data_IF_938504730716
#
_entry.id   IF_938504730716
#
_cell.length_a   1.000
_cell.length_b   1.000
_cell.length_c   1.000
_cell.angle_alpha   90.00
_cell.angle_beta   90.00
_cell.angle_gamma   90.00
#
_symmetry.space_group_name_H-M   'P 1'
#
loop_
_entity.id
_entity.type
_entity.pdbx_description
1 polymer ?
#
# COMPACT_ATOMS: atom_id res chain seq x y z
N UNK A 1 6.34 -35.42 -70.42
CA UNK A 1 7.07 -35.46 -68.64
C UNK A 1 7.31 -34.71 -68.40
N UNK A 2 6.68 -33.73 -67.68
CA UNK A 2 6.79 -32.00 -66.67
C UNK A 2 7.22 -32.86 -65.44
N UNK A 3 8.45 -32.07 -64.91
CA UNK A 3 8.42 -33.05 -63.56
C UNK A 3 8.01 -31.20 -62.76
N UNK A 4 7.30 -31.06 -62.04
CA UNK A 4 6.75 -29.69 -60.99
C UNK A 4 7.78 -30.13 -60.25
N UNK A 5 8.50 -28.98 -59.72
CA UNK A 5 9.14 -28.80 -58.47
C UNK A 5 8.49 -27.80 -57.44
N UNK A 6 7.85 -28.80 -56.34
CA UNK A 6 6.93 -27.76 -55.10
C UNK A 6 7.87 -26.81 -54.49
N UNK A 7 7.77 -25.85 -54.34
CA UNK A 7 8.21 -25.07 -53.97
C UNK A 7 7.74 -24.96 -52.65
N UNK A 8 8.48 -25.49 -51.39
CA UNK A 8 8.33 -25.62 -50.15
C UNK A 8 8.37 -23.46 -49.54
N UNK A 9 7.09 -23.68 -49.09
CA UNK A 9 7.04 -22.09 -48.48
C UNK A 9 7.18 -22.35 -46.85
N UNK A 10 8.27 -22.53 -46.19
CA UNK A 10 8.37 -21.98 -44.92
C UNK A 10 7.63 -20.68 -44.41
N UNK A 11 6.44 -20.96 -43.81
CA UNK A 11 5.83 -20.02 -42.95
C UNK A 11 6.43 -20.08 -41.41
N UNK A 12 7.17 -18.65 -41.30
CA UNK A 12 8.24 -18.73 -39.84
C UNK A 12 6.87 -17.77 -39.43
N UNK A 13 6.00 -18.69 -38.49
CA UNK A 13 5.20 -18.04 -37.00
C UNK A 13 6.04 -17.40 -36.47
N UNK A 14 6.40 -16.31 -36.48
CA UNK A 14 6.99 -15.05 -35.43
C UNK A 14 6.21 -15.45 -34.49
N UNK A 15 6.59 -16.22 -32.74
CA UNK A 15 5.65 -15.94 -31.66
C UNK A 15 6.10 -14.91 -31.17
N UNK A 16 5.08 -13.32 -31.36
CA UNK A 16 5.29 -12.13 -30.24
C UNK A 16 4.93 -12.66 -29.05
N UNK A 17 5.98 -12.95 -28.31
CA UNK A 17 5.93 -12.84 -26.76
C UNK A 17 5.64 -11.10 -26.57
N UNK A 18 4.09 -11.35 -26.17
CA UNK A 18 3.59 -10.25 -25.75
C UNK A 18 3.96 -9.89 -24.39
N UNK A 19 5.34 -9.58 -23.83
CA UNK A 19 5.72 -9.13 -22.54
C UNK A 19 4.65 -8.33 -22.35
N UNK A 20 4.02 -8.73 -21.31
CA UNK A 20 2.50 -8.40 -20.65
C UNK A 20 3.14 -7.30 -19.61
N UNK A 21 3.66 -6.01 -19.62
CA UNK A 21 3.66 -4.98 -18.57
C UNK A 21 2.48 -5.03 -17.76
N UNK A 22 2.46 -5.72 -16.57
CA UNK A 22 0.93 -6.02 -15.79
C UNK A 22 1.10 -4.64 -15.26
N UNK A 23 0.48 -3.58 -15.40
CA UNK A 23 0.32 -2.07 -14.74
C UNK A 23 0.00 -2.24 -13.62
N UNK A 24 0.23 -2.58 -12.61
CA UNK A 24 -0.63 -2.40 -11.46
C UNK A 24 -2.02 -1.72 -11.51
N UNK A 25 -3.28 -1.87 -11.72
CA UNK A 25 -4.24 -1.06 -10.96
C UNK A 25 -4.79 -1.18 -9.97
N UNK A 26 -5.88 0.32 -9.75
CA UNK A 26 -6.37 -0.38 -8.33
C UNK A 26 -7.33 -1.17 -8.12
N UNK A 27 -7.67 -1.92 -7.25
CA UNK A 27 -8.84 -2.86 -7.28
C UNK A 27 -10.18 -2.22 -7.37
N UNK A 28 -11.18 -2.96 -7.80
CA UNK A 28 -12.19 -2.36 -7.58
C UNK A 28 -13.01 -2.88 -6.45
N UNK A 29 -12.80 -3.79 -5.58
CA UNK A 29 -13.54 -3.72 -4.61
C UNK A 29 -13.22 -2.39 -3.53
N UNK A 30 -14.08 -3.17 -2.34
CA UNK A 30 -13.88 -2.18 -1.18
C UNK A 30 -12.45 -2.42 -0.35
N UNK A 31 -12.13 -1.35 -0.10
CA UNK A 31 -11.40 -1.17 1.25
C UNK A 31 -11.79 -1.87 2.65
N UNK A 32 -10.56 -2.95 3.06
CA UNK A 32 -11.26 -3.63 4.25
C UNK A 32 -10.21 -3.01 5.40
N UNK A 33 -8.90 -2.90 5.18
CA UNK A 33 -7.89 -2.78 6.04
C UNK A 33 -7.33 -2.09 5.41
N UNK A 34 -6.08 -1.47 6.74
CA UNK A 34 -5.10 -0.53 6.47
C UNK A 34 -4.32 -0.57 7.47
N UNK A 35 -3.12 -0.50 6.99
CA UNK A 35 -1.64 -0.33 8.16
C UNK A 35 -0.55 0.55 7.71
N UNK A 36 -0.31 1.71 8.78
CA UNK A 36 1.14 2.63 8.23
C UNK A 36 1.76 2.37 9.47
N UNK A 37 3.25 2.02 9.49
CA UNK A 37 3.98 2.88 10.43
C UNK A 37 5.16 3.27 9.48
N UNK A 38 5.67 4.01 10.17
CA UNK A 38 7.12 4.61 10.28
C UNK A 38 7.90 4.62 11.55
N UNK A 39 9.40 4.47 11.25
CA UNK A 39 10.30 4.16 12.08
C UNK A 39 11.53 5.33 12.14
N UNK A 40 11.58 5.70 12.66
CA UNK A 40 13.25 6.51 12.69
C UNK A 40 14.27 5.40 13.69
N UNK A 41 15.15 6.65 13.80
CA UNK A 41 16.33 5.51 14.52
C UNK A 41 15.98 4.90 15.40
N UNK A 42 15.38 5.75 16.15
CA UNK A 42 15.00 4.28 17.93
C UNK A 42 14.35 3.40 17.63
N UNK A 43 14.29 2.66 18.91
CA UNK A 43 13.67 1.25 18.86
C UNK A 43 11.87 0.88 18.77
N UNK A 44 11.23 2.26 18.90
CA UNK A 44 9.81 2.08 18.54
C UNK A 44 9.34 2.75 17.21
N UNK A 45 8.23 2.56 17.10
CA UNK A 45 7.39 3.29 15.89
C UNK A 45 7.66 4.86 16.21
N UNK A 46 8.15 5.61 14.81
CA UNK A 46 8.08 7.30 15.38
C UNK A 46 6.31 7.41 15.29
N UNK A 47 5.71 6.60 13.60
CA UNK A 47 4.04 6.62 13.68
C UNK A 47 3.60 5.20 13.57
N UNK A 48 2.44 5.24 14.34
CA UNK A 48 1.64 4.02 13.83
C UNK A 48 0.25 3.81 13.38
N UNK A 49 -0.81 3.62 12.88
CA UNK A 49 -1.74 3.57 12.80
C UNK A 49 -2.39 2.32 11.57
N UNK A 50 -3.54 1.77 12.34
CA UNK A 50 -4.43 0.40 11.46
C UNK A 50 -5.57 0.99 11.65
N UNK A 51 -6.13 0.51 10.72
CA UNK A 51 -7.88 -0.24 10.49
C UNK A 51 -7.98 -1.30 10.25
N UNK A 52 -8.93 -1.95 11.09
CA UNK A 52 -9.46 -3.03 10.73
C UNK A 52 -11.04 -3.57 11.24
N UNK A 53 -11.63 -4.19 10.14
CA UNK A 53 -13.35 -4.84 10.49
C UNK A 53 -13.42 -5.75 11.63
N UNK A 54 -13.75 -4.90 12.69
CA UNK A 54 -14.31 -5.92 13.94
C UNK A 54 -15.39 -7.37 13.52
N UNK A 55 -15.35 -8.35 14.15
CA UNK A 55 -15.89 -9.38 13.91
C UNK A 55 -17.65 -9.15 14.16
N UNK A 56 -17.89 -7.86 13.62
CA UNK A 56 -18.98 -6.88 14.10
C UNK A 56 -19.91 -6.39 12.59
N UNK A 57 -18.46 -6.13 11.82
CA UNK A 57 -18.33 -5.44 10.60
C UNK A 57 -18.30 -3.92 11.31
N UNK A 58 -17.72 -3.51 11.83
CA UNK A 58 -17.27 -2.13 12.39
C UNK A 58 -15.87 -2.16 12.38
N UNK A 59 -15.79 -0.62 11.84
CA UNK A 59 -14.34 -0.43 11.10
C UNK A 59 -13.65 0.33 12.64
N UNK A 60 -12.76 -0.17 13.32
CA UNK A 60 -11.79 0.20 14.13
C UNK A 60 -10.41 0.81 13.80
N UNK A 61 -10.34 2.06 13.93
CA UNK A 61 -9.07 2.84 13.77
C UNK A 61 -8.50 2.93 15.30
N UNK A 62 -7.22 2.31 14.82
CA UNK A 62 -6.05 2.17 16.37
C UNK A 62 -4.86 3.50 15.59
N UNK A 63 -4.71 4.55 16.46
CA UNK A 63 -3.66 5.39 15.55
C UNK A 63 -2.83 6.57 16.72
N UNK A 64 -1.63 6.43 16.46
CA UNK A 64 -1.31 7.82 17.70
C UNK A 64 -1.83 9.01 16.98
N UNK A 65 -1.77 9.99 17.60
CA UNK A 65 -1.96 11.56 17.29
C UNK A 65 -0.97 12.14 16.61
N UNK A 66 -0.24 12.15 17.45
CA UNK A 66 1.44 12.65 16.76
C UNK A 66 2.41 11.77 16.62
N UNK A 67 3.51 12.14 16.65
CA UNK A 67 5.36 11.01 16.29
C UNK A 67 5.62 10.82 18.10
N UNK A 68 5.81 9.18 18.47
CA UNK A 68 6.10 8.85 19.53
C UNK A 68 4.90 9.08 21.01
N UNK A 69 3.65 9.51 19.95
CA UNK A 69 2.35 9.66 21.23
C UNK A 69 1.62 7.85 21.71
N UNK A 70 0.42 8.16 22.33
CA UNK A 70 0.44 7.17 22.93
C UNK A 70 -0.89 6.74 21.75
N UNK A 71 -1.22 5.38 21.51
CA UNK A 71 -1.90 5.19 20.81
C UNK A 71 -3.50 5.22 21.24
N UNK A 72 -4.34 5.63 20.43
CA UNK A 72 -6.00 5.92 20.22
C UNK A 72 -6.92 5.03 19.49
N UNK A 73 -8.04 4.39 20.09
CA UNK A 73 -8.84 3.89 19.46
C UNK A 73 -10.26 4.64 19.14
N UNK A 74 -10.57 4.13 18.14
CA UNK A 74 -11.66 4.87 17.24
C UNK A 74 -12.59 4.19 16.49
N UNK A 75 -13.85 4.04 17.15
CA UNK A 75 -14.61 3.50 15.51
C UNK A 75 -14.89 4.53 14.52
N UNK A 76 -14.83 4.08 13.24
CA UNK A 76 -14.78 5.01 12.19
C UNK A 76 -15.56 4.29 10.99
N UNK A 77 -16.27 5.33 10.21
CA UNK A 77 -17.53 4.81 9.06
C UNK A 77 -16.96 4.08 7.96
N UNK A 78 -17.77 3.78 7.44
CA UNK A 78 -17.20 3.50 5.77
C UNK A 78 -16.94 4.59 4.48
N UNK A 79 -17.72 5.92 5.37
CA UNK A 79 -17.07 7.12 4.51
C UNK A 79 -15.80 7.26 5.02
N UNK A 80 -14.98 7.21 6.22
CA UNK A 80 -13.77 7.33 6.36
C UNK A 80 -12.81 6.21 5.53
N UNK A 81 -13.01 4.87 5.28
CA UNK A 81 -13.15 4.17 4.60
C UNK A 81 -12.86 4.41 3.14
N UNK A 82 -13.45 5.28 2.78
CA UNK A 82 -13.73 5.48 1.46
C UNK A 82 -12.90 6.67 1.21
N UNK A 83 -12.83 7.79 2.06
CA UNK A 83 -11.58 8.43 1.81
C UNK A 83 -10.18 8.16 1.82
N UNK A 84 -9.85 6.87 2.70
CA UNK A 84 -8.81 6.15 3.09
C UNK A 84 -8.40 5.66 1.44
N UNK A 85 -9.19 4.86 0.59
CA UNK A 85 -9.46 4.16 -0.62
C UNK A 85 -9.20 5.60 -1.51
N UNK A 86 -10.16 6.68 -1.38
CA UNK A 86 -9.78 8.12 -2.44
C UNK A 86 -8.33 8.54 -2.32
N UNK A 87 -7.51 8.19 -1.08
CA UNK A 87 -5.93 8.82 -0.94
C UNK A 87 -5.51 7.29 -1.50
N UNK A 88 -5.34 6.44 -1.58
CA UNK A 88 -4.70 5.52 -2.42
C UNK A 88 -4.90 5.73 -3.73
N UNK A 89 -6.17 5.77 -4.35
CA UNK A 89 -6.25 6.40 -5.79
C UNK A 89 -5.49 7.66 -6.39
N UNK A 90 -5.93 8.70 -5.92
CA UNK A 90 -5.08 10.03 -5.90
C UNK A 90 -3.86 10.00 -6.46
N UNK A 91 -3.02 9.49 -5.26
CA UNK A 91 -1.72 9.53 -5.48
C UNK A 91 -0.80 7.72 -5.96
N UNK A 92 -2.11 7.55 -6.44
CA UNK A 92 -1.39 6.22 -7.37
C UNK A 92 -0.64 5.34 -6.56
N UNK A 93 -1.00 5.25 -5.23
CA UNK A 93 -0.56 4.10 -3.90
C UNK A 93 -0.10 2.65 -4.55
N UNK A 94 -1.54 2.22 -5.30
CA UNK A 94 -1.37 0.94 -6.16
C UNK A 94 -0.42 0.48 -6.95
N UNK A 95 0.53 1.80 -7.19
CA UNK A 95 1.71 1.63 -8.34
C UNK A 95 3.20 1.64 -7.27
N UNK A 96 3.17 1.44 -6.10
CA UNK A 96 3.94 1.74 -5.16
C UNK A 96 4.70 0.06 -5.54
N UNK A 97 6.10 0.40 -5.51
CA UNK A 97 7.10 -0.63 -5.57
C UNK A 97 6.70 -1.29 -4.36
N UNK A 98 7.31 -2.68 -4.26
CA UNK A 98 7.48 -3.63 -3.04
C UNK A 98 8.52 -2.72 -2.25
N UNK A 99 9.42 -2.41 -2.37
CA UNK A 99 10.54 -2.09 -1.46
C UNK A 99 11.23 -1.34 -2.82
N UNK A 100 11.46 -0.04 -1.63
CA UNK A 100 12.20 1.47 -1.47
C UNK A 100 13.43 1.11 -0.86
N UNK A 101 14.53 1.19 -1.36
CA UNK A 101 16.03 1.35 -0.89
C UNK A 101 17.03 2.27 -1.42
N UNK A 102 17.95 2.93 -0.35
CA UNK A 102 18.61 3.73 -1.19
C UNK A 102 20.09 3.19 -2.21
N UNK A 103 20.75 3.51 -2.78
CA UNK A 103 21.83 3.16 -3.69
C UNK A 103 22.90 2.85 -3.17
N UNK A 104 23.13 3.47 -1.86
CA UNK A 104 24.65 3.75 -0.82
C UNK A 104 23.74 2.62 0.55
N UNK A 105 24.89 2.27 1.54
CA UNK A 105 24.11 1.86 2.54
C UNK A 105 23.96 2.38 3.67
N UNK A 106 22.88 2.77 4.53
CA UNK A 106 22.92 3.36 5.48
C UNK A 106 23.09 3.09 6.71
N UNK A 107 23.74 3.06 7.70
CA UNK A 107 24.06 2.77 9.08
C UNK A 107 23.14 2.85 9.81
N UNK A 108 22.45 4.02 9.72
CA UNK A 108 21.14 4.47 10.80
C UNK A 108 20.46 5.28 9.99
N UNK A 109 19.08 4.62 10.26
CA UNK A 109 18.26 4.97 9.39
C UNK A 109 16.62 5.55 9.52
N UNK A 110 15.90 5.85 9.18
CA UNK A 110 13.95 5.40 9.45
C UNK A 110 13.87 4.47 7.83
N UNK A 111 12.49 3.99 8.99
CA UNK A 111 11.77 3.08 7.92
C UNK A 111 10.15 3.33 7.93
N UNK A 112 9.69 2.42 7.26
CA UNK A 112 8.47 2.73 6.86
C UNK A 112 7.39 1.51 6.32
N UNK A 113 6.72 0.76 6.54
CA UNK A 113 5.68 0.18 5.59
C UNK A 113 4.36 0.58 5.59
N UNK A 114 3.64 0.17 4.66
CA UNK A 114 2.67 0.68 4.26
C UNK A 114 1.84 -0.98 3.48
N UNK A 115 0.31 -1.30 3.88
CA UNK A 115 -0.67 -2.23 3.72
C UNK A 115 -1.95 -2.18 3.36
N UNK A 116 -2.46 -2.55 2.50
CA UNK A 116 -4.02 -2.07 2.17
C UNK A 116 -4.50 -3.28 1.88
N UNK A 117 -5.57 -3.99 2.74
CA UNK A 117 -6.37 -4.93 2.24
C UNK A 117 -7.88 -4.27 1.46
N UNK A 118 -8.18 -5.35 0.93
CA UNK A 118 -9.28 -5.12 -0.16
C UNK A 118 -10.40 -6.09 -0.20
N UNK A 119 -11.49 -6.36 -0.29
CA UNK A 119 -12.74 -6.90 0.03
C UNK A 119 -12.61 -8.38 -1.10
N UNK A 120 -11.88 -8.24 -2.37
CA UNK A 120 -11.41 -9.29 -3.12
C UNK A 120 -10.26 -10.43 -2.40
N UNK A 121 -10.15 -10.04 -1.52
CA UNK A 121 -8.64 -10.32 -1.14
C UNK A 121 -7.14 -9.62 -1.62
N UNK A 122 -7.49 -8.85 -3.04
CA UNK A 122 -6.50 -8.54 -3.34
C UNK A 122 -5.42 -7.75 -1.73
N UNK A 123 -4.60 -7.54 -2.30
CA UNK A 123 -3.53 -6.18 -1.16
C UNK A 123 -2.48 -5.21 -2.17
N UNK A 124 -2.19 -3.93 -1.88
CA UNK A 124 -1.42 -3.11 -1.78
C UNK A 124 -0.26 -3.34 -0.62
N UNK A 125 1.08 -3.31 -0.97
CA UNK A 125 2.17 -3.59 0.01
C UNK A 125 3.09 -2.80 -0.69
N UNK A 126 3.65 -2.08 0.48
CA UNK A 126 5.15 -1.52 0.02
C UNK A 126 5.89 -0.93 1.16
N UNK A 127 7.58 -1.29 1.72
CA UNK A 127 8.11 -0.62 2.53
C UNK A 127 8.99 0.14 1.85
N UNK A 128 9.87 0.86 2.53
CA UNK A 128 11.38 1.44 2.52
C UNK A 128 12.20 1.42 3.79
N UNK A 129 13.23 1.88 3.31
CA UNK A 129 14.50 1.97 4.43
C UNK A 129 14.90 3.09 3.83
N UNK A 130 15.32 4.27 4.37
CA UNK A 130 15.97 5.25 4.02
C UNK A 130 15.60 5.96 2.77
N UNK A 131 14.58 5.37 1.93
CA UNK A 131 13.79 5.52 0.74
C UNK A 131 12.75 5.68 0.81
N UNK A 132 11.46 6.73 -0.11
CA UNK A 132 10.06 6.57 -0.03
C UNK A 132 9.72 6.70 -1.24
N UNK A 133 8.49 6.68 -1.61
CA UNK A 133 7.84 7.81 -3.16
C UNK A 133 8.27 8.86 -2.87
N UNK A 134 8.33 9.46 -4.16
CA UNK A 134 8.10 10.88 -4.05
C UNK A 134 6.93 11.47 -4.19
N UNK A 135 5.71 11.13 -3.99
CA UNK A 135 4.51 11.60 -3.54
C UNK A 135 4.37 12.14 -2.36
N UNK A 136 2.79 12.44 -2.04
CA UNK A 136 2.70 12.76 -0.75
C UNK A 136 1.20 11.51 -0.28
N UNK A 137 1.20 10.55 -0.57
CA UNK A 137 0.38 9.64 -0.56
C UNK A 137 0.67 9.02 1.03
N UNK A 138 1.88 8.62 1.64
CA UNK A 138 1.68 7.95 3.23
C UNK A 138 1.92 9.25 3.87
N UNK A 139 2.09 10.20 3.57
CA UNK A 139 1.83 11.59 4.83
C UNK A 139 0.18 11.61 4.91
N UNK A 140 -0.18 11.87 3.98
CA UNK A 140 -1.87 11.82 3.67
C UNK A 140 -2.94 11.07 4.72
N UNK A 141 -2.45 9.75 4.36
CA UNK A 141 -2.34 8.54 4.71
C UNK A 141 -2.38 8.28 6.46
N UNK A 142 -1.50 8.89 6.85
CA UNK A 142 -0.92 9.40 8.23
C UNK A 142 -1.60 10.58 8.77
N UNK A 143 -1.45 11.55 8.32
CA UNK A 143 -1.96 12.71 8.71
C UNK A 143 -3.85 12.69 8.63
N UNK A 144 -4.51 12.20 8.02
CA UNK A 144 -5.48 11.38 8.01
C UNK A 144 -6.05 10.52 9.33
N UNK A 145 -4.89 9.57 9.34
CA UNK A 145 -5.43 8.86 11.04
C UNK A 145 -5.36 9.50 11.92
N UNK A 146 -4.27 10.14 11.93
CA UNK A 146 -4.03 11.09 12.96
C UNK A 146 -5.04 12.09 13.56
N UNK A 147 -6.04 13.04 12.47
CA UNK A 147 -7.03 13.67 12.49
C UNK A 147 -8.22 13.04 12.87
N UNK A 148 -8.76 11.36 12.53
CA UNK A 148 -9.64 10.54 12.77
C UNK A 148 -9.80 10.47 14.53
N UNK A 149 -8.74 10.10 14.70
CA UNK A 149 -8.73 9.54 16.35
C UNK A 149 -8.38 11.20 17.42
N UNK A 150 -8.65 12.05 16.92
CA UNK A 150 -8.49 13.43 17.57
C UNK A 150 -9.28 13.15 19.12
N UNK A 151 -10.48 12.58 18.89
CA UNK A 151 -11.24 12.20 19.89
C UNK A 151 -11.81 10.71 20.25
N UNK A 152 -10.56 10.14 20.30
CA UNK A 152 -10.61 8.42 19.93
C UNK A 152 -9.99 8.58 21.51
N UNK A 153 -10.10 7.53 22.09
CA UNK A 153 -9.95 6.99 23.65
C UNK A 153 -9.05 6.13 23.31
N UNK A 154 -7.95 6.82 24.14
CA UNK A 154 -6.25 6.18 24.74
C UNK A 154 -6.28 4.97 24.98
N UNK A 155 -5.28 4.14 24.64
CA UNK A 155 -5.14 2.52 24.95
C UNK A 155 -4.17 2.42 25.27
N UNK A 156 -3.59 1.34 26.14
CA UNK A 156 -2.28 0.60 26.56
C UNK A 156 -1.93 -0.06 25.35
N UNK A 157 -0.47 0.20 25.03
CA UNK A 157 0.15 -0.91 24.22
C UNK A 157 0.42 -1.49 25.03
N UNK A 158 0.71 -2.95 24.98
CA UNK A 158 1.51 -4.35 25.50
C UNK A 158 2.72 -3.76 24.71
#
# INVERSE_FOLDING_TARGET
MIKQKGLMTFAFSGLLALIGCSTKSMPDSDLIGLRYVSSGTMARPEFEGSVKMDSTGVFVLKAMKENYGPMFEKQITAEDMRHFRQIIEDEKMYKYKESYMPTLEVLDGWGWSFHATFSDGSVISSHGSNASPSDNGLDRIRNYMAELVQDGVQIETE
#
